data_IF_001884876974
#
_entry.id   IF_001884876974
#
_cell.length_a   1.000
_cell.length_b   1.000
_cell.length_c   1.000
_cell.angle_alpha   90.00
_cell.angle_beta   90.00
_cell.angle_gamma   90.00
#
_symmetry.space_group_name_H-M   'P 1'
#
loop_
_entity.id
_entity.type
_entity.pdbx_description
1 polymer ?
#
# COMPACT_ATOMS: atom_id res chain seq x y z
N UNK A 1 7.06 -8.03 -4.11
CA UNK A 1 5.86 -8.39 -3.48
C UNK A 1 5.06 -7.92 -3.96
N UNK A 2 4.01 -8.32 -4.01
CA UNK A 2 2.57 -7.60 -4.04
C UNK A 2 1.76 -8.34 -3.15
N UNK A 3 0.95 -7.91 -2.27
CA UNK A 3 -0.41 -8.39 -1.70
C UNK A 3 -1.87 -8.15 -2.22
N UNK A 4 -2.38 -8.98 -2.11
CA UNK A 4 -4.12 -9.17 -2.76
C UNK A 4 -4.86 -7.84 -1.77
N UNK A 5 -6.16 -7.89 -2.16
CA UNK A 5 -7.05 -6.64 -1.88
C UNK A 5 -7.22 -7.52 -0.38
N UNK A 6 -7.70 -9.15 -0.34
CA UNK A 6 -7.97 -9.51 1.15
C UNK A 6 -7.63 -9.95 2.07
N UNK A 7 -5.77 -9.93 1.37
CA UNK A 7 -4.64 -9.63 2.45
C UNK A 7 -4.83 -8.31 2.83
N UNK A 8 -5.08 -6.79 2.17
CA UNK A 8 -4.79 -5.70 2.46
C UNK A 8 -5.82 -5.35 3.60
N UNK A 9 -7.22 -5.69 3.07
CA UNK A 9 -8.62 -5.57 4.19
C UNK A 9 -8.44 -5.94 5.38
N UNK A 10 -7.49 -6.81 5.84
CA UNK A 10 -6.84 -7.25 7.16
C UNK A 10 -6.31 -6.25 8.09
N UNK A 11 -5.62 -5.20 7.75
CA UNK A 11 -4.77 -4.21 7.75
C UNK A 11 -5.16 -2.94 7.68
N UNK A 12 -6.01 -2.99 6.46
CA UNK A 12 -6.54 -1.43 6.20
C UNK A 12 -6.74 -0.68 7.77
N UNK A 13 -7.34 -0.84 8.40
CA UNK A 13 -7.84 -0.19 9.61
C UNK A 13 -6.56 0.51 10.71
N UNK A 14 -5.58 -0.20 10.19
CA UNK A 14 -4.06 0.65 10.91
C UNK A 14 -3.60 1.85 9.73
N UNK A 15 -4.21 1.53 8.56
CA UNK A 15 -3.57 2.44 7.60
C UNK A 15 -4.80 4.34 7.88
N UNK A 16 -3.77 5.14 7.69
CA UNK A 16 -4.67 6.53 7.64
C UNK A 16 -5.39 6.52 6.42
N UNK A 17 -6.69 7.12 6.78
CA UNK A 17 -7.66 8.06 6.01
C UNK A 17 -6.74 8.69 4.77
N UNK A 18 -7.03 8.57 3.93
CA UNK A 18 -6.37 9.73 3.06
C UNK A 18 -7.51 10.97 2.90
N UNK A 19 -6.31 12.00 2.79
CA UNK A 19 -6.43 13.24 3.04
C UNK A 19 -6.75 14.04 1.76
N UNK A 20 -8.00 14.76 1.32
CA UNK A 20 -8.26 15.46 0.57
C UNK A 20 -8.35 14.82 -1.13
N UNK A 21 -7.70 15.45 -2.39
CA UNK A 21 -8.17 14.69 -3.89
C UNK A 21 -6.48 13.69 -4.02
N UNK A 22 -7.09 12.57 -3.23
CA UNK A 22 -5.98 11.53 -3.53
C UNK A 22 -6.59 10.62 -4.58
N UNK A 23 -5.64 10.12 -5.81
CA UNK A 23 -6.09 9.31 -6.98
C UNK A 23 -5.28 7.89 -6.83
N UNK A 24 -4.35 7.78 -6.10
CA UNK A 24 -3.90 6.38 -5.75
C UNK A 24 -4.28 5.86 -4.27
N UNK A 25 -4.49 4.14 -4.39
CA UNK A 25 -5.40 3.42 -3.52
C UNK A 25 -4.25 3.52 -2.24
N UNK A 26 -4.81 3.52 -0.99
CA UNK A 26 -3.51 2.83 -0.01
C UNK A 26 -3.07 1.41 -0.62
N UNK A 27 -4.02 0.58 -1.48
CA UNK A 27 -3.14 -0.98 -1.41
C UNK A 27 -2.04 -0.32 -2.52
N UNK A 28 -2.43 0.63 -3.35
CA UNK A 28 -1.19 0.78 -4.50
C UNK A 28 -0.28 1.15 -3.94
N UNK A 29 -0.18 2.39 -2.55
CA UNK A 29 0.95 2.84 -1.82
C UNK A 29 1.50 1.48 -0.85
N UNK A 30 1.12 0.59 -0.71
CA UNK A 30 1.58 -0.67 0.43
C UNK A 30 2.00 -1.36 -1.18
N UNK A 31 1.99 -1.89 -2.12
CA UNK A 31 2.71 -2.49 -3.40
C UNK A 31 3.68 -2.37 -3.65
N UNK A 32 3.76 -0.79 -3.69
CA UNK A 32 4.99 0.28 -4.37
C UNK A 32 6.00 0.25 -3.19
N UNK A 33 5.71 0.21 -1.25
CA UNK A 33 6.29 -0.11 -0.80
C UNK A 33 7.40 -0.90 -0.94
N UNK A 34 6.11 -2.56 -0.74
CA UNK A 34 7.01 -3.99 -0.95
C UNK A 34 7.96 -3.85 -1.70
N UNK A 35 7.92 -3.11 -3.32
CA UNK A 35 8.28 -3.81 -4.06
C UNK A 35 9.67 -2.81 -3.94
N UNK A 36 10.06 -1.82 -3.35
CA UNK A 36 11.29 -0.74 -3.20
C UNK A 36 11.45 -2.13 -2.14
N UNK A 37 11.17 -1.95 -0.83
CA UNK A 37 11.88 -2.78 -0.03
C UNK A 37 12.47 -3.86 -0.60
N UNK A 38 11.99 -5.16 -1.46
CA UNK A 38 12.86 -5.78 -2.28
C UNK A 38 13.68 -5.83 -3.06
N UNK A 39 13.29 -4.77 -3.95
CA UNK A 39 14.67 -4.26 -4.78
C UNK A 39 15.24 -3.42 -4.33
N UNK A 40 15.42 -3.08 -3.19
CA UNK A 40 16.16 -2.22 -2.76
C UNK A 40 15.98 -0.66 -3.42
N UNK A 41 15.90 0.56 -2.93
CA UNK A 41 16.64 1.73 -3.29
C UNK A 41 17.44 1.68 -4.04
N UNK A 42 17.90 1.33 -5.31
CA UNK A 42 19.24 2.06 -5.79
C UNK A 42 19.17 3.38 -6.21
#
# INVERSE_FOLDING_TARGET
MEITPAQFATIEHCLPKQRGNVSLSNLQVVNAILYVAEHGCK
#
